data_IF_674679395031
#
_entry.id   IF_674679395031
#
_cell.length_a   1.000
_cell.length_b   1.000
_cell.length_c   1.000
_cell.angle_alpha   90.00
_cell.angle_beta   90.00
_cell.angle_gamma   90.00
#
_symmetry.space_group_name_H-M   'P 1'
#
loop_
_entity.id
_entity.type
_entity.pdbx_description
1 polymer ?
#
# COMPACT_ATOMS: atom_id res chain seq x y z
N UNK A 1 -50.52 -3.66 7.24
CA UNK A 1 -49.34 -3.10 7.34
C UNK A 1 -49.54 -1.53 7.34
N UNK A 2 -49.06 -0.60 7.66
CA UNK A 2 -49.21 0.78 7.72
C UNK A 2 -48.71 1.63 6.73
N UNK A 3 -49.32 2.10 6.07
CA UNK A 3 -48.95 2.72 5.04
C UNK A 3 -47.60 4.05 5.59
N UNK A 4 -47.61 4.70 6.70
CA UNK A 4 -46.17 5.09 6.81
C UNK A 4 -45.24 4.32 7.23
N UNK A 5 -45.16 2.90 7.27
CA UNK A 5 -43.73 2.14 7.34
C UNK A 5 -43.44 1.71 5.93
N UNK A 6 -44.06 1.87 4.92
CA UNK A 6 -43.98 1.92 3.45
C UNK A 6 -43.08 2.88 2.53
N UNK A 7 -43.77 3.93 3.41
CA UNK A 7 -42.89 5.47 2.82
C UNK A 7 -41.25 5.23 3.96
N UNK A 8 -41.33 5.19 4.37
CA UNK A 8 -40.36 5.04 5.55
C UNK A 8 -39.34 3.85 5.11
N UNK A 9 -39.47 2.66 4.31
CA UNK A 9 -38.85 1.61 3.56
C UNK A 9 -38.68 2.71 2.03
N UNK A 10 -39.46 3.19 1.63
CA UNK A 10 -39.09 3.84 0.31
C UNK A 10 -38.17 5.08 0.36
N UNK A 11 -38.24 5.84 1.46
CA UNK A 11 -37.12 7.04 2.08
C UNK A 11 -36.20 6.64 2.57
N UNK A 12 -36.26 5.35 2.73
CA UNK A 12 -34.82 4.84 3.29
C UNK A 12 -34.06 4.15 2.02
N UNK A 13 -34.86 3.77 1.05
CA UNK A 13 -33.75 3.34 0.01
C UNK A 13 -33.60 4.19 -0.37
N UNK A 14 -34.27 5.08 -1.39
CA UNK A 14 -33.63 6.19 -1.94
C UNK A 14 -32.36 7.11 -1.21
N UNK A 15 -32.04 7.75 0.08
CA UNK A 15 -31.07 7.67 0.64
C UNK A 15 -30.05 6.73 0.51
N UNK A 16 -30.16 6.01 0.52
CA UNK A 16 -29.13 4.91 0.34
C UNK A 16 -28.84 4.72 -1.00
N UNK A 17 -29.82 4.92 -1.98
CA UNK A 17 -29.21 4.96 -3.31
C UNK A 17 -28.47 6.01 -3.83
N UNK A 18 -28.65 7.25 -3.21
CA UNK A 18 -27.91 8.29 -3.19
C UNK A 18 -26.72 8.77 -2.87
N UNK A 19 -26.23 7.82 -1.42
CA UNK A 19 -25.41 7.91 -0.34
C UNK A 19 -24.27 6.88 -1.41
N UNK A 20 -24.72 5.78 -2.20
CA UNK A 20 -23.76 4.76 -2.74
C UNK A 20 -23.47 5.38 -4.06
N UNK A 21 -24.06 6.12 -4.56
CA UNK A 21 -24.33 7.14 -6.00
C UNK A 21 -22.68 8.01 -5.66
N UNK A 22 -22.92 8.97 -4.42
CA UNK A 22 -22.30 9.70 -3.72
C UNK A 22 -20.39 9.38 -3.40
N UNK A 23 -20.49 7.57 -3.26
CA UNK A 23 -19.58 7.61 -2.81
C UNK A 23 -18.71 6.51 -3.67
N UNK A 24 -19.73 6.28 -4.51
CA UNK A 24 -18.90 5.53 -6.02
C UNK A 24 -18.49 6.86 -6.54
N UNK A 25 -18.99 7.68 -6.97
CA UNK A 25 -18.85 9.28 -7.20
C UNK A 25 -17.83 9.83 -6.93
N UNK A 26 -17.81 10.19 -5.59
CA UNK A 26 -16.76 10.67 -4.64
C UNK A 26 -15.68 9.94 -4.71
N UNK A 27 -15.56 8.37 -4.80
CA UNK A 27 -14.37 7.83 -4.88
C UNK A 27 -13.84 7.74 -5.99
N UNK A 28 -14.42 7.78 -7.14
CA UNK A 28 -14.00 7.99 -8.33
C UNK A 28 -13.38 9.27 -8.91
N UNK A 29 -14.16 10.21 -8.34
CA UNK A 29 -13.41 11.61 -7.99
C UNK A 29 -12.18 11.72 -7.47
N UNK A 30 -12.34 11.22 -6.47
CA UNK A 30 -11.10 11.29 -5.19
C UNK A 30 -9.66 10.65 -5.97
N UNK A 31 -10.20 9.20 -6.43
CA UNK A 31 -9.63 8.47 -7.75
C UNK A 31 -8.68 9.53 -8.64
N UNK A 32 -9.78 9.80 -9.57
CA UNK A 32 -9.59 10.92 -10.66
C UNK A 32 -8.73 12.39 -10.09
N UNK A 33 -9.02 12.72 -9.04
CA UNK A 33 -8.50 13.57 -8.78
C UNK A 33 -7.21 13.59 -8.25
N UNK A 34 -6.75 12.65 -7.27
CA UNK A 34 -5.45 12.07 -6.94
C UNK A 34 -4.59 11.77 -8.13
N UNK A 35 -5.22 11.14 -8.92
CA UNK A 35 -4.27 10.57 -10.54
C UNK A 35 -4.04 11.92 -11.35
N UNK A 36 -4.64 12.66 -11.23
CA UNK A 36 -4.76 14.36 -11.71
C UNK A 36 -3.29 15.11 -11.47
N UNK A 37 -3.04 14.95 -9.88
CA UNK A 37 -2.55 15.34 -9.13
C UNK A 37 -0.54 15.03 -9.62
N UNK A 38 -0.96 13.47 -9.29
CA UNK A 38 0.13 12.67 -9.81
C UNK A 38 0.24 13.06 -11.35
N UNK A 39 -0.30 13.31 -12.18
CA UNK A 39 0.25 13.71 -13.79
C UNK A 39 0.59 14.88 -14.02
N UNK A 40 -0.28 16.16 -12.94
CA UNK A 40 -0.17 17.62 -13.24
C UNK A 40 0.90 18.51 -12.80
N UNK A 41 1.43 17.80 -11.62
CA UNK A 41 2.69 18.08 -11.15
C UNK A 41 3.50 16.86 -11.50
N UNK A 42 4.66 16.89 -12.75
CA UNK A 42 6.20 16.70 -12.91
C UNK A 42 6.77 16.19 -11.71
N UNK A 43 6.60 15.93 -10.90
CA UNK A 43 6.66 15.17 -9.95
C UNK A 43 7.18 13.91 -10.45
N UNK A 44 8.58 13.14 -9.90
CA UNK A 44 8.41 11.43 -10.21
C UNK A 44 7.87 10.54 -9.85
N UNK A 45 6.72 10.00 -10.03
CA UNK A 45 6.82 9.06 -9.61
C UNK A 45 7.10 7.63 -9.36
N UNK A 46 8.85 8.40 -9.48
CA UNK A 46 9.75 7.30 -9.72
C UNK A 46 11.33 7.59 -8.68
N UNK A 47 10.97 8.08 -7.49
CA UNK A 47 11.54 7.99 -5.95
C UNK A 47 10.64 7.41 -5.16
N UNK A 48 9.74 6.77 -4.97
CA UNK A 48 8.91 6.24 -4.15
C UNK A 48 9.48 4.46 -4.29
N UNK A 49 9.90 3.85 -4.86
CA UNK A 49 10.10 2.71 -5.24
C UNK A 49 11.32 2.15 -4.13
N UNK A 50 11.12 1.55 -3.22
CA UNK A 50 12.33 0.82 -2.49
C UNK A 50 13.60 0.16 -3.57
N UNK A 51 13.63 -0.07 -4.89
CA UNK A 51 14.70 -0.12 -5.79
C UNK A 51 15.57 1.47 -5.66
N UNK A 52 15.04 2.44 -5.47
CA UNK A 52 15.97 3.33 -5.18
C UNK A 52 17.36 3.70 -4.07
N UNK A 53 16.50 2.96 -2.87
CA UNK A 53 16.96 2.90 -1.75
C UNK A 53 19.15 2.61 -1.92
N UNK A 54 19.27 1.76 -2.97
CA UNK A 54 20.74 1.66 -3.53
C UNK A 54 21.49 2.46 -4.09
N UNK A 55 20.36 3.37 -4.75
CA UNK A 55 21.33 4.56 -5.93
C UNK A 55 22.32 5.00 -5.43
N UNK A 56 22.67 5.32 -4.24
CA UNK A 56 24.06 5.80 -3.18
C UNK A 56 25.22 4.38 -3.50
N UNK A 57 24.64 3.44 -3.44
CA UNK A 57 25.82 1.68 -3.78
C UNK A 57 26.41 1.68 -5.35
N UNK A 58 27.63 1.13 -5.08
CA UNK A 58 28.59 1.08 -6.61
C UNK A 58 27.05 0.03 -7.42
N UNK A 59 27.15 0.20 -8.30
CA UNK A 59 26.02 -0.20 -9.47
C UNK A 59 26.15 -1.87 -9.55
N UNK A 60 27.10 -2.82 -8.93
CA UNK A 60 27.09 -3.90 -8.72
C UNK A 60 26.32 -4.39 -7.69
N UNK A 61 26.17 -3.34 -6.36
CA UNK A 61 25.53 -3.53 -5.37
C UNK A 61 24.02 -3.28 -5.63
N UNK A 62 23.99 -2.23 -6.55
CA UNK A 62 22.45 -1.95 -6.75
C UNK A 62 21.57 -2.98 -8.03
N UNK A 63 22.18 -4.15 -8.76
CA UNK A 63 21.50 -5.41 -9.39
C UNK A 63 21.42 -5.96 -8.56
N UNK A 64 22.67 -6.33 -7.54
CA UNK A 64 21.91 -7.57 -6.49
C UNK A 64 20.89 -6.88 -5.53
N UNK A 65 20.62 -5.98 -4.91
CA UNK A 65 19.57 -5.30 -4.55
C UNK A 65 18.28 -5.66 -5.27
N UNK A 66 18.33 -5.21 -6.66
CA UNK A 66 17.07 -5.36 -7.36
C UNK A 66 16.63 -6.65 -8.18
N UNK A 67 18.12 -7.88 -7.57
CA UNK A 67 17.59 -9.20 -7.89
C UNK A 67 16.96 -9.85 -6.47
N UNK A 68 17.59 -9.14 -5.16
CA UNK A 68 17.01 -9.53 -4.06
C UNK A 68 15.42 -9.39 -3.92
N UNK A 69 15.21 -7.98 -4.06
CA UNK A 69 13.53 -7.22 -4.22
C UNK A 69 12.96 -8.60 -5.00
N UNK A 70 13.44 -8.69 -6.44
CA UNK A 70 12.61 -9.45 -7.65
C UNK A 70 12.42 -10.56 -6.96
N UNK A 71 13.22 -11.28 -5.85
CA UNK A 71 13.31 -13.05 -5.50
C UNK A 71 12.11 -12.56 -4.76
N UNK A 72 12.41 -11.98 -3.22
CA UNK A 72 11.52 -11.14 -2.49
C UNK A 72 9.76 -11.75 -2.95
N UNK A 73 9.69 -10.71 -3.97
CA UNK A 73 8.50 -10.07 -4.41
C UNK A 73 8.05 -11.71 -5.17
N UNK A 74 8.91 -12.44 -6.08
CA UNK A 74 8.37 -13.68 -6.80
C UNK A 74 8.21 -14.73 -5.65
N UNK A 75 8.40 -14.80 -4.44
CA UNK A 75 8.32 -15.85 -3.23
C UNK A 75 7.08 -14.93 -2.66
N UNK A 76 6.80 -13.95 -2.47
CA UNK A 76 5.68 -13.65 -2.03
C UNK A 76 4.52 -13.46 -3.15
N UNK A 77 4.73 -13.43 -3.82
CA UNK A 77 3.55 -13.64 -5.07
C UNK A 77 2.38 -14.24 -4.44
N UNK A 78 2.49 -15.61 -4.01
CA UNK A 78 1.28 -16.52 -3.37
C UNK A 78 0.52 -15.68 -2.64
N UNK A 79 0.94 -14.83 -1.57
CA UNK A 79 0.41 -14.12 -0.55
C UNK A 79 -0.11 -12.69 -1.41
N UNK A 80 0.36 -12.18 -2.30
CA UNK A 80 -0.63 -11.37 -3.23
C UNK A 80 -1.80 -11.93 -4.10
N UNK A 81 -1.33 -13.25 -4.31
CA UNK A 81 -2.57 -13.57 -4.79
C UNK A 81 -3.98 -13.62 -3.96
N UNK A 82 -3.73 -14.42 -2.69
CA UNK A 82 -4.44 -15.17 -1.59
C UNK A 82 -5.40 -13.29 -0.89
N UNK A 83 -4.32 -12.61 -0.88
CA UNK A 83 -5.15 -10.97 -0.68
C UNK A 83 -5.90 -10.72 -1.73
N UNK A 84 -5.48 -10.84 -2.63
CA UNK A 84 -6.93 -10.26 -3.59
C UNK A 84 -7.82 -10.95 -3.54
N UNK A 85 -7.74 -12.68 -3.91
CA UNK A 85 -8.77 -13.61 -3.82
C UNK A 85 -9.80 -13.34 -2.48
N UNK A 86 -9.16 -12.60 -1.31
CA UNK A 86 -9.79 -12.58 -0.49
C UNK A 86 -10.63 -11.81 -0.04
N UNK A 87 -10.19 -10.50 -1.16
CA UNK A 87 -10.54 -9.35 -0.99
C UNK A 87 -11.79 -9.78 -1.82
N UNK A 88 -12.13 -10.09 -3.38
CA UNK A 88 -12.67 -10.54 -3.85
C UNK A 88 -14.35 -11.01 -3.13
N UNK A 89 -13.69 -12.15 -2.16
CA UNK A 89 -14.65 -12.47 -1.37
C UNK A 89 -15.62 -11.91 -0.23
N UNK A 90 -14.37 -10.76 0.42
CA UNK A 90 -15.05 -9.80 1.11
C UNK A 90 -16.35 -9.04 0.09
N UNK A 91 -16.07 -8.63 -1.18
CA UNK A 91 -16.96 -8.13 -2.10
C UNK A 91 -18.14 -9.08 -2.08
N UNK A 92 -17.87 -10.32 -2.46
CA UNK A 92 -19.08 -11.20 -2.68
C UNK A 92 -19.64 -11.60 -1.15
N UNK A 93 -19.22 -11.30 -0.58
CA UNK A 93 -19.71 -11.60 1.05
C UNK A 93 -21.10 -10.35 1.32
N UNK A 94 -20.23 -8.74 0.98
CA UNK A 94 -20.71 -8.39 1.33
C UNK A 94 -22.61 -8.15 0.16
N UNK A 95 -21.92 -8.05 -0.70
CA UNK A 95 -23.38 -8.37 -1.87
C UNK A 95 -24.25 -9.56 -1.55
N UNK A 96 -23.92 -10.43 -0.74
CA UNK A 96 -25.00 -11.52 -0.61
C UNK A 96 -26.30 -10.64 0.15
N UNK A 97 -27.21 -11.75 0.03
CA UNK A 97 -28.83 -10.98 0.28
C UNK A 97 -28.83 -11.09 2.20
N UNK A 98 -27.97 -11.65 2.48
CA UNK A 98 -27.73 -11.91 4.04
C UNK A 98 -26.47 -11.47 4.15
N UNK A 99 -26.04 -10.57 4.92
CA UNK A 99 -25.28 -10.35 5.57
C UNK A 99 -24.33 -11.20 7.08
N UNK A 100 -23.38 -12.30 6.31
CA UNK A 100 -22.78 -13.10 7.45
C UNK A 100 -21.80 -12.10 7.65
N UNK A 101 -21.58 -11.63 8.89
CA UNK A 101 -20.57 -10.57 9.62
C UNK A 101 -19.30 -11.23 9.73
N UNK A 102 -19.67 -12.88 10.31
CA UNK A 102 -18.26 -13.68 10.79
C UNK A 102 -17.51 -14.03 9.78
N UNK A 103 -18.21 -14.35 8.30
CA UNK A 103 -17.83 -15.10 7.45
C UNK A 103 -16.88 -13.43 6.65
N UNK A 104 -16.83 -12.35 6.70
CA UNK A 104 -16.56 -11.39 6.24
C UNK A 104 -15.50 -11.00 7.31
N UNK A 105 -15.63 -10.50 8.42
CA UNK A 105 -14.23 -10.82 9.81
C UNK A 105 -13.54 -11.28 9.12
N UNK A 106 -13.54 -13.19 9.22
CA UNK A 106 -12.72 -13.77 8.52
C UNK A 106 -12.19 -13.89 7.36
N UNK A 107 -12.74 -13.24 6.24
CA UNK A 107 -11.74 -12.99 4.99
C UNK A 107 -11.28 -11.53 5.17
N UNK A 108 -11.43 -10.70 6.26
CA UNK A 108 -10.90 -9.53 6.16
C UNK A 108 -9.61 -10.16 6.67
N UNK A 109 -9.54 -10.86 7.81
CA UNK A 109 -8.66 -11.25 8.73
C UNK A 109 -7.34 -11.92 7.89
N UNK A 110 -7.93 -12.71 7.11
CA UNK A 110 -7.04 -13.17 5.93
C UNK A 110 -6.24 -12.64 4.82
N UNK A 111 -7.04 -11.57 4.63
CA UNK A 111 -6.27 -10.41 3.84
C UNK A 111 -5.42 -9.56 4.49
N UNK A 112 -5.48 -9.16 5.73
CA UNK A 112 -4.41 -8.78 6.65
C UNK A 112 -3.25 -9.67 7.01
N UNK A 113 -3.59 -11.07 6.90
CA UNK A 113 -2.58 -11.97 7.44
C UNK A 113 -1.75 -11.54 5.55
N UNK A 114 -2.15 -11.94 4.51
CA UNK A 114 -1.21 -12.37 3.76
C UNK A 114 -0.84 -11.11 3.22
N UNK A 115 -1.40 -9.79 3.75
CA UNK A 115 -0.83 -8.19 3.60
C UNK A 115 0.97 -8.45 4.14
N UNK A 116 0.53 -8.81 5.17
CA UNK A 116 1.42 -8.70 6.63
C UNK A 116 2.39 -9.60 6.21
N UNK A 117 2.51 -10.70 5.58
CA UNK A 117 3.03 -11.74 4.99
C UNK A 117 4.13 -11.21 3.97
N UNK A 118 3.45 -10.43 3.15
CA UNK A 118 4.02 -9.74 2.06
C UNK A 118 4.98 -8.60 2.29
N UNK A 119 4.15 -7.56 3.51
CA UNK A 119 5.17 -7.16 3.73
C UNK A 119 6.72 -7.60 4.64
N UNK A 120 6.15 -8.52 5.27
CA UNK A 120 7.58 -9.14 6.45
C UNK A 120 8.34 -9.89 5.43
N UNK A 121 7.95 -10.73 3.88
CA UNK A 121 9.01 -10.60 3.12
C UNK A 121 10.12 -9.69 2.76
N UNK A 122 9.58 -8.70 2.02
CA UNK A 122 9.95 -7.73 1.86
C UNK A 122 10.91 -7.11 2.50
N UNK A 123 10.52 -6.68 3.69
CA UNK A 123 11.24 -6.16 4.93
C UNK A 123 12.44 -7.36 5.67
N UNK A 124 12.23 -8.47 5.15
CA UNK A 124 13.52 -9.36 5.43
C UNK A 124 14.27 -9.99 4.54
N UNK A 125 13.78 -9.36 3.21
CA UNK A 125 15.24 -9.45 2.33
C UNK A 125 15.82 -8.39 2.47
N UNK A 126 15.45 -6.89 2.66
CA UNK A 126 15.88 -5.33 2.67
C UNK A 126 17.05 -5.87 4.26
N UNK A 127 16.96 -6.56 4.98
CA UNK A 127 17.46 -6.82 6.13
C UNK A 127 18.53 -7.81 5.80
N UNK A 128 18.54 -8.99 5.01
CA UNK A 128 19.35 -9.69 4.54
C UNK A 128 20.36 -9.05 3.54
N UNK A 129 19.62 -8.23 2.49
CA UNK A 129 20.91 -7.63 1.07
C UNK A 129 21.73 -6.63 2.78
N UNK A 130 21.12 -6.09 3.69
CA UNK A 130 21.70 -4.67 4.29
C UNK A 130 23.27 -5.57 5.36
N UNK A 131 22.77 -6.87 6.00
CA UNK A 131 23.88 -7.79 6.32
C UNK A 131 25.14 -8.05 5.34
N UNK A 132 24.85 -8.14 3.84
CA UNK A 132 26.10 -8.38 3.16
C UNK A 132 26.85 -6.92 2.52
N UNK A 133 26.56 -5.59 3.42
CA UNK A 133 26.95 -4.68 2.65
C UNK A 133 28.27 -4.54 4.22
N UNK A 134 29.17 -3.85 3.70
CA UNK A 134 30.36 -3.34 4.87
C UNK A 134 29.65 -1.92 5.82
N UNK A 135 29.92 -1.57 6.78
CA UNK A 135 29.42 -0.53 7.74
C UNK A 135 29.19 0.70 6.71
N UNK A 136 30.26 1.37 5.93
CA UNK A 136 29.75 2.47 5.13
C UNK A 136 28.89 2.24 4.37
N UNK A 137 28.84 1.15 3.37
CA UNK A 137 28.05 0.97 2.12
C UNK A 137 26.37 0.94 2.96
N UNK A 138 26.55 0.16 4.19
CA UNK A 138 25.26 0.12 5.06
C UNK A 138 24.57 1.84 5.41
N UNK A 139 25.32 2.66 5.82
CA UNK A 139 25.16 3.90 6.21
C UNK A 139 24.48 4.83 4.45
N UNK A 140 24.93 4.28 3.96
CA UNK A 140 24.77 5.07 2.04
C UNK A 140 23.21 4.69 2.03
N UNK A 141 23.31 3.10 2.37
CA UNK A 141 22.11 2.32 2.00
C UNK A 141 20.38 3.07 2.74
N UNK A 142 20.89 2.94 4.31
CA UNK A 142 20.03 3.41 5.30
C UNK A 142 19.49 5.14 5.07
N UNK A 143 20.04 5.74 4.27
CA UNK A 143 19.95 6.84 3.68
C UNK A 143 19.11 7.18 2.36
N UNK A 144 19.69 6.13 2.02
CA UNK A 144 18.79 5.48 0.47
C UNK A 144 17.04 5.40 0.68
N UNK A 145 17.23 4.19 1.82
CA UNK A 145 16.01 4.24 2.66
C UNK A 145 14.51 4.84 3.20
N UNK A 146 15.60 5.92 3.91
CA UNK A 146 14.89 7.30 4.37
C UNK A 146 14.09 7.72 3.59
N UNK A 147 14.37 8.13 1.82
CA UNK A 147 14.12 8.71 1.17
C UNK A 147 13.09 7.93 0.48
N UNK A 148 12.72 5.95 0.37
CA UNK A 148 12.02 5.66 -0.25
C UNK A 148 11.16 4.38 0.14
N UNK A 149 10.11 4.29 -0.14
CA UNK A 149 9.18 2.96 0.38
C UNK A 149 8.58 3.25 1.61
N UNK A 150 8.28 2.40 2.39
CA UNK A 150 7.45 2.26 3.57
C UNK A 150 8.44 2.94 5.04
N UNK A 151 9.65 3.49 4.83
CA UNK A 151 10.93 4.13 5.79
C UNK A 151 10.63 5.22 4.96
N UNK A 152 9.92 5.61 3.75
CA UNK A 152 10.28 7.61 3.60
C UNK A 152 9.62 8.21 4.96
N UNK A 153 10.81 9.33 5.12
CA UNK A 153 10.64 9.91 6.21
C UNK A 153 9.65 11.29 5.49
N UNK A 154 8.71 11.80 6.44
CA UNK A 154 8.05 13.47 5.90
C UNK A 154 9.56 14.23 5.83
N UNK A 155 9.30 14.90 4.70
CA UNK A 155 10.18 16.09 4.32
C UNK A 155 10.74 17.07 5.15
N UNK A 156 9.95 17.55 6.22
CA UNK A 156 10.56 18.13 7.45
C UNK A 156 11.36 17.37 8.37
N UNK A 157 11.33 16.24 8.43
CA UNK A 157 12.33 15.35 9.31
C UNK A 157 14.10 15.31 8.19
N UNK A 158 13.35 15.36 7.02
CA UNK A 158 14.87 15.22 6.08
C UNK A 158 16.06 16.37 6.02
N UNK A 159 15.32 17.70 6.06
CA UNK A 159 15.72 19.34 6.36
C UNK A 159 16.89 18.70 7.15
N UNK A 160 15.95 18.57 8.95
CA UNK A 160 16.76 18.57 10.11
C UNK A 160 18.47 17.85 9.97
N UNK A 161 18.01 16.49 9.31
CA UNK A 161 19.29 15.61 9.87
C UNK A 161 20.53 16.44 8.46
N UNK A 162 19.82 16.78 7.16
CA UNK A 162 21.08 17.55 6.45
C UNK A 162 21.83 18.63 7.02
N UNK A 163 21.66 19.65 7.43
CA UNK A 163 21.78 20.43 8.02
C UNK A 163 22.75 19.62 9.32
N UNK A 164 22.60 18.76 9.67
CA UNK A 164 23.60 18.12 10.53
C UNK A 164 24.92 17.31 10.20
N UNK A 165 24.85 17.18 8.98
CA UNK A 165 25.85 16.22 8.51
C UNK A 165 26.59 17.51 7.94
N UNK A 166 26.50 18.71 7.39
CA UNK A 166 27.09 19.39 7.46
C UNK A 166 27.70 20.60 7.97
N UNK A 167 28.10 20.14 9.42
CA UNK A 167 28.55 20.79 10.60
C UNK A 167 29.82 19.83 10.85
#
# INVERSE_FOLDING_TARGET
MSERGWKFVLVGSVVLNVFMLGAIGGGAYQWFSTHRDLRAAGAPASRTALRFAADELPDTRQQEFAAALKAARKDGRDFAREGRDDRITVLDLLAAPQLDRTAIDAALDRTRAADTALRTQVERSVVDFAATLTPDERAKFVDGLRRSGNWRLPPKFQKKQGDAASK
#
